data_IF_863327142983
#
_entry.id   IF_863327142983
#
_cell.length_a   1.000
_cell.length_b   1.000
_cell.length_c   1.000
_cell.angle_alpha   90.00
_cell.angle_beta   90.00
_cell.angle_gamma   90.00
#
_symmetry.space_group_name_H-M   'P 1'
#
loop_
_entity.id
_entity.type
_entity.pdbx_description
1 polymer ?
#
# COMPACT_ATOMS: atom_id res chain seq x y z
N UNK A 1 -4.33 16.57 -1.80
CA UNK A 1 -3.22 16.89 -2.87
C UNK A 1 -3.15 17.66 -4.00
N UNK A 2 -2.76 18.60 -4.48
CA UNK A 2 -3.43 19.25 -5.95
C UNK A 2 -3.78 17.94 -6.67
N UNK A 3 -4.64 17.77 -7.89
CA UNK A 3 -5.10 17.22 -8.78
C UNK A 3 -4.01 17.75 -10.02
N UNK A 4 -3.72 18.85 -9.89
CA UNK A 4 -2.72 19.58 -11.36
C UNK A 4 -1.15 18.81 -11.43
N UNK A 5 -1.06 18.42 -9.74
CA UNK A 5 0.26 18.36 -9.48
C UNK A 5 0.70 16.65 -10.29
N UNK A 6 -0.59 15.81 -10.76
CA UNK A 6 -0.32 14.58 -11.08
C UNK A 6 -0.11 14.16 -12.58
N UNK A 7 0.85 13.10 -12.83
CA UNK A 7 1.24 13.00 -13.71
C UNK A 7 0.63 11.21 -14.28
N UNK A 8 1.15 10.75 -15.65
CA UNK A 8 0.96 9.59 -15.64
C UNK A 8 2.25 9.67 -16.52
N UNK A 9 2.89 7.62 -16.13
CA UNK A 9 3.62 7.05 -17.33
C UNK A 9 3.66 5.32 -17.28
N UNK A 10 3.84 5.64 -18.50
CA UNK A 10 3.75 3.87 -18.51
C UNK A 10 5.06 3.19 -18.88
N UNK A 11 5.13 2.31 -17.84
CA UNK A 11 6.23 1.50 -17.20
C UNK A 11 6.52 0.56 -18.45
N UNK A 12 8.31 -0.11 -18.87
CA UNK A 12 8.56 -0.95 -19.65
C UNK A 12 7.47 -2.13 -19.46
N UNK A 13 6.77 -2.48 -18.56
CA UNK A 13 6.03 -3.87 -18.04
C UNK A 13 4.72 -3.31 -18.75
N UNK A 14 4.35 -2.17 -18.88
CA UNK A 14 3.43 -1.94 -19.87
C UNK A 14 1.92 -1.24 -18.96
N UNK A 15 2.35 -1.08 -17.90
CA UNK A 15 1.11 -1.06 -17.05
C UNK A 15 1.69 0.73 -16.77
N UNK A 16 0.45 1.16 -16.85
CA UNK A 16 0.51 3.07 -16.81
C UNK A 16 0.23 3.66 -15.38
N UNK A 17 1.49 4.03 -14.36
CA UNK A 17 0.54 4.33 -13.59
C UNK A 17 0.41 6.50 -13.05
N UNK A 18 -0.54 6.49 -12.54
CA UNK A 18 -0.63 7.61 -12.08
C UNK A 18 -0.19 8.14 -10.78
N UNK A 19 0.32 9.02 -10.87
CA UNK A 19 1.69 10.03 -9.40
C UNK A 19 1.50 10.93 -9.03
N UNK A 20 1.44 11.69 -7.51
CA UNK A 20 2.11 13.12 -7.87
C UNK A 20 2.94 12.60 -8.02
N UNK A 21 3.55 14.36 -8.58
CA UNK A 21 4.70 14.78 -8.67
C UNK A 21 4.73 16.47 -8.44
N UNK A 22 5.87 16.73 -7.55
CA UNK A 22 6.81 18.05 -7.05
C UNK A 22 8.27 17.96 -7.41
N UNK A 23 8.50 18.80 -8.28
CA UNK A 23 10.11 18.42 -9.02
C UNK A 23 11.10 19.25 -7.61
N UNK A 24 12.45 18.93 -7.42
CA UNK A 24 12.79 19.56 -6.40
C UNK A 24 13.26 20.93 -7.07
N UNK A 25 12.73 21.86 -5.50
CA UNK A 25 13.59 23.31 -6.24
C UNK A 25 15.00 23.95 -5.71
N UNK A 26 15.58 22.89 -4.26
CA UNK A 26 16.96 23.05 -4.30
C UNK A 26 17.86 21.38 -4.92
N UNK A 27 18.91 21.55 -5.50
CA UNK A 27 19.35 20.35 -5.90
C UNK A 27 20.19 19.54 -5.37
N UNK A 28 20.27 20.03 -3.57
CA UNK A 28 20.82 19.87 -2.81
C UNK A 28 19.38 18.68 -1.56
N UNK A 29 18.49 18.85 -2.28
CA UNK A 29 17.35 18.34 -1.49
C UNK A 29 17.01 16.97 -2.30
N UNK A 30 17.40 15.80 -1.71
CA UNK A 30 16.25 14.43 -2.21
C UNK A 30 15.43 14.25 -2.63
N UNK A 31 15.01 13.96 -3.97
CA UNK A 31 13.48 13.41 -3.89
C UNK A 31 13.18 11.99 -2.85
N UNK A 32 11.94 12.24 -2.41
CA UNK A 32 11.34 11.63 -1.66
C UNK A 32 10.33 10.67 -2.69
N UNK A 33 10.52 9.19 -2.69
CA UNK A 33 9.60 8.47 -2.84
C UNK A 33 8.22 7.79 -2.01
N UNK A 34 7.43 7.56 -2.10
CA UNK A 34 6.31 7.66 -1.01
C UNK A 34 5.40 6.66 -1.68
N UNK A 35 5.66 5.26 -1.24
CA UNK A 35 4.96 3.86 -1.48
C UNK A 35 3.97 3.76 0.08
N UNK A 36 2.56 4.20 -0.74
CA UNK A 36 1.38 3.48 0.24
C UNK A 36 0.97 2.22 -0.13
N UNK A 37 0.14 1.42 0.98
CA UNK A 37 0.08 0.27 1.62
C UNK A 37 -1.54 0.16 1.27
N UNK A 38 -2.21 -0.73 2.12
CA UNK A 38 -3.40 -1.50 2.09
C UNK A 38 -4.08 -0.90 2.77
N UNK A 39 -5.33 -1.02 3.07
CA UNK A 39 -5.71 -0.17 1.70
C UNK A 39 -5.83 1.06 1.70
N UNK A 40 -5.34 1.29 1.06
CA UNK A 40 -5.25 3.05 0.60
C UNK A 40 -4.72 3.49 -0.54
N UNK A 41 -4.01 4.87 -0.98
CA UNK A 41 -3.70 5.30 -2.15
C UNK A 41 -2.68 6.09 -1.93
N UNK A 42 -2.14 6.90 -2.78
CA UNK A 42 -0.98 7.84 -2.69
C UNK A 42 -1.51 9.34 -1.52
N UNK A 43 -2.44 9.48 -1.22
CA UNK A 43 -3.47 10.30 -0.37
C UNK A 43 -2.86 9.95 1.17
N UNK A 44 -2.95 8.71 1.62
CA UNK A 44 -2.22 8.68 2.81
C UNK A 44 -0.68 9.95 3.20
N UNK A 45 -0.22 10.52 1.90
CA UNK A 45 0.90 10.97 1.90
C UNK A 45 0.39 12.04 2.01
N UNK A 46 -0.16 13.05 1.85
CA UNK A 46 -0.88 14.09 1.55
C UNK A 46 -0.44 15.26 2.80
N UNK A 47 -0.17 14.90 3.95
CA UNK A 47 0.39 15.72 5.04
C UNK A 47 2.46 15.50 4.93
N UNK A 48 2.71 14.59 4.25
CA UNK A 48 4.01 14.10 4.27
C UNK A 48 4.67 15.49 2.67
N UNK A 49 3.60 15.24 1.91
CA UNK A 49 3.42 16.13 0.71
C UNK A 49 3.44 18.05 0.97
N UNK A 50 2.24 17.72 2.13
CA UNK A 50 2.43 19.35 2.02
C UNK A 50 3.34 19.94 3.07
N UNK A 51 4.26 19.06 4.09
CA UNK A 51 5.18 19.82 4.72
C UNK A 51 6.43 19.70 3.42
N UNK A 52 6.93 18.87 3.30
CA UNK A 52 8.50 18.54 2.34
C UNK A 52 8.25 19.46 0.68
N UNK A 53 6.91 19.38 0.25
CA UNK A 53 6.81 20.41 -0.91
C UNK A 53 7.17 22.05 -0.65
N UNK A 54 6.85 22.94 0.06
CA UNK A 54 7.28 24.29 0.68
C UNK A 54 8.90 24.15 0.74
N UNK A 55 9.56 23.37 1.53
CA UNK A 55 11.05 22.97 1.64
C UNK A 55 11.79 22.32 0.89
N UNK A 56 11.35 22.46 -0.28
CA UNK A 56 11.85 22.13 -2.08
C UNK A 56 12.52 21.02 -2.06
N UNK A 57 11.75 20.01 -1.41
CA UNK A 57 12.48 18.49 -1.68
C UNK A 57 11.12 18.41 -2.98
N UNK A 58 12.11 17.36 -3.65
CA UNK A 58 11.35 16.62 -4.60
C UNK A 58 10.25 15.33 -4.17
N UNK A 59 8.97 15.37 -4.48
CA UNK A 59 8.10 14.08 -4.48
C UNK A 59 7.61 13.65 -5.26
N UNK A 60 7.50 11.99 -5.21
CA UNK A 60 7.21 10.95 -6.55
C UNK A 60 5.86 10.51 -5.38
N UNK A 61 4.50 9.88 -5.51
CA UNK A 61 3.80 9.52 -4.71
C UNK A 61 3.18 9.07 -5.26
N UNK A 62 3.18 7.28 -6.01
CA UNK A 62 2.52 7.24 -6.66
C UNK A 62 1.28 5.96 -6.18
N UNK A 63 0.10 6.36 -6.91
CA UNK A 63 -0.50 5.26 -6.96
C UNK A 63 -0.36 3.75 -6.90
N UNK A 64 -0.10 3.07 -6.33
CA UNK A 64 0.56 1.63 -6.14
C UNK A 64 -0.27 1.30 -7.26
N UNK A 65 0.01 -0.29 -8.24
CA UNK A 65 -0.64 -1.02 -9.13
C UNK A 65 -1.73 -1.63 -8.28
N UNK A 66 -2.96 -1.17 -9.27
CA UNK A 66 -3.99 -1.48 -8.90
C UNK A 66 -5.11 -1.02 -7.68
N UNK A 67 -4.43 0.06 -7.36
CA UNK A 67 -5.12 1.62 -6.45
C UNK A 67 -5.13 3.14 -7.44
N UNK A 68 -6.49 3.60 -7.14
CA UNK A 68 -6.52 5.11 -7.52
C UNK A 68 -6.66 4.85 -8.92
N UNK A 69 -5.91 5.80 -9.83
CA UNK A 69 -5.61 5.67 -11.27
C UNK A 69 -4.70 5.46 -11.79
N UNK A 70 -4.12 4.64 -11.08
CA UNK A 70 -2.89 3.36 -11.89
C UNK A 70 -3.77 2.08 -12.41
N UNK A 71 -3.11 1.29 -13.71
CA UNK A 71 -3.57 0.17 -14.13
C UNK A 71 -3.99 -0.85 -12.95
N UNK A 72 -5.10 -1.87 -13.21
CA UNK A 72 -5.77 -2.64 -12.43
C UNK A 72 -5.68 -4.03 -13.05
N UNK A 73 -4.50 -4.60 -12.95
CA UNK A 73 -4.28 -5.71 -13.56
C UNK A 73 -5.04 -6.65 -12.63
N UNK A 74 -6.00 -7.90 -12.82
CA UNK A 74 -6.48 -8.63 -11.93
C UNK A 74 -5.84 -9.92 -11.70
N UNK A 75 -4.49 -10.30 -12.26
CA UNK A 75 -3.60 -11.46 -12.12
C UNK A 75 -2.77 -11.05 -11.20
N UNK A 76 -2.42 -11.80 -10.31
CA UNK A 76 -1.52 -12.07 -9.26
C UNK A 76 -0.15 -11.95 -9.69
N UNK A 77 -0.02 -12.68 -10.46
CA UNK A 77 1.59 -12.54 -11.69
C UNK A 77 1.67 -11.22 -11.99
N UNK A 78 1.17 -10.20 -11.95
CA UNK A 78 1.26 -8.67 -12.15
C UNK A 78 2.26 -8.43 -10.95
N UNK A 79 1.76 -8.80 -9.53
CA UNK A 79 1.82 -8.07 -8.46
C UNK A 79 3.27 -8.26 -7.73
N UNK A 80 3.96 -9.24 -8.64
CA UNK A 80 5.13 -10.15 -7.96
C UNK A 80 6.33 -8.84 -7.62
N UNK A 81 7.17 -8.53 -6.55
CA UNK A 81 7.62 -7.32 -5.61
C UNK A 81 8.79 -7.02 -6.70
N UNK A 82 9.35 -8.07 -7.57
CA UNK A 82 10.12 -7.21 -8.52
C UNK A 82 10.07 -6.31 -9.82
N UNK A 83 8.51 -6.76 -10.18
CA UNK A 83 7.88 -5.80 -11.13
C UNK A 83 7.61 -4.93 -10.66
N UNK A 84 6.73 -4.56 -9.39
CA UNK A 84 6.68 -3.52 -9.03
C UNK A 84 7.53 -2.86 -8.68
N UNK A 85 8.89 -3.26 -8.18
CA UNK A 85 9.91 -2.03 -8.15
C UNK A 85 10.83 -1.91 -8.96
N UNK A 86 10.56 -2.40 -10.30
CA UNK A 86 10.92 -2.23 -11.82
C UNK A 86 9.90 -0.62 -12.10
N UNK A 87 8.55 -1.12 -11.95
CA UNK A 87 7.57 -0.29 -12.17
C UNK A 87 8.07 1.44 -11.40
N UNK A 88 8.34 1.28 -10.27
CA UNK A 88 9.34 2.67 -9.74
C UNK A 88 10.12 3.65 -10.33
N UNK A 89 11.33 2.04 -10.25
CA UNK A 89 12.53 2.42 -11.20
C UNK A 89 11.89 3.25 -12.46
N UNK A 90 11.13 2.93 -13.10
CA UNK A 90 10.90 3.27 -14.50
C UNK A 90 10.22 4.81 -14.25
N UNK A 91 9.26 4.78 -13.27
CA UNK A 91 8.68 6.54 -12.91
C UNK A 91 9.93 7.36 -12.51
N UNK A 92 11.09 6.85 -11.47
CA UNK A 92 11.86 7.80 -11.65
C UNK A 92 12.69 8.03 -12.85
N UNK A 93 12.94 7.33 -13.71
CA UNK A 93 13.91 7.20 -15.15
C UNK A 93 12.95 8.25 -16.26
N UNK A 94 11.99 7.99 -16.08
CA UNK A 94 10.70 8.90 -16.83
C UNK A 94 11.19 10.90 -15.99
N UNK A 95 11.37 10.50 -14.49
CA UNK A 95 11.23 12.15 -13.90
C UNK A 95 12.83 12.60 -14.36
N UNK A 96 13.64 11.63 -14.41
CA UNK A 96 15.12 12.22 -14.49
C UNK A 96 15.76 11.75 -13.37
N UNK A 97 14.99 11.41 -11.94
CA UNK A 97 15.46 11.31 -10.43
C UNK A 97 16.43 9.94 -10.63
N UNK A 98 18.05 10.51 -10.77
CA UNK A 98 18.97 8.91 -10.70
C UNK A 98 19.16 8.35 -8.93
N UNK A 99 18.60 9.08 -7.86
CA UNK A 99 18.91 8.37 -7.01
C UNK A 99 17.58 9.06 -6.29
N UNK A 100 16.96 8.49 -5.23
CA UNK A 100 15.66 8.98 -3.88
C UNK A 100 15.88 8.65 -2.61
N UNK A 101 15.38 9.08 -1.94
CA UNK A 101 14.94 8.46 -0.16
C UNK A 101 13.57 7.74 -0.36
N UNK A 102 13.71 6.51 -0.05
CA UNK A 102 12.23 5.76 -0.53
C UNK A 102 11.93 5.27 0.70
N UNK A 103 10.72 5.89 0.77
CA UNK A 103 9.74 5.35 2.45
C UNK A 103 8.84 4.37 1.74
N UNK A 104 8.45 3.23 2.50
CA UNK A 104 7.40 2.78 2.34
C UNK A 104 6.41 2.70 3.82
N UNK A 105 5.06 2.40 3.44
CA UNK A 105 4.46 1.90 4.02
C UNK A 105 3.97 0.55 3.81
N UNK A 106 3.49 -0.34 5.14
CA UNK A 106 2.47 -1.72 4.90
C UNK A 106 3.24 -2.32 3.87
N UNK A 107 2.41 -2.34 2.78
CA UNK A 107 2.72 -3.59 0.78
C UNK A 107 4.13 -2.75 0.51
N UNK A 108 4.24 -1.04 0.40
CA UNK A 108 4.77 -0.19 0.03
C UNK A 108 6.01 -0.84 0.30
N UNK A 109 6.48 -0.96 1.62
CA UNK A 109 7.49 -1.48 2.33
C UNK A 109 8.02 -2.45 1.60
N UNK A 110 7.42 -3.63 1.52
CA UNK A 110 7.54 -4.64 0.61
C UNK A 110 8.80 -3.92 -1.07
N UNK A 111 7.80 -3.17 -1.33
CA UNK A 111 8.33 -3.06 -2.55
C UNK A 111 9.55 -2.21 -2.59
N UNK A 112 9.51 -0.94 -1.46
CA UNK A 112 10.62 -0.56 -1.13
C UNK A 112 12.11 -1.08 -0.57
N UNK A 113 11.93 -2.17 -0.22
CA UNK A 113 12.61 -3.31 0.29
C UNK A 113 13.26 -4.09 -0.84
N UNK A 114 12.66 -4.12 -1.99
CA UNK A 114 12.72 -4.76 -3.47
C UNK A 114 13.34 -3.92 -4.29
N UNK A 115 13.04 -2.39 -4.29
CA UNK A 115 14.05 -1.49 -4.49
C UNK A 115 15.82 -1.62 -3.93
N UNK A 116 15.22 -1.89 -3.14
CA UNK A 116 16.91 -1.51 -2.47
C UNK A 116 17.86 -3.09 -2.47
N UNK A 117 16.89 -3.96 -2.68
CA UNK A 117 17.73 -5.58 -3.27
C UNK A 117 18.14 -5.30 -4.81
N UNK A 118 17.44 -4.71 -5.39
CA UNK A 118 17.58 -4.84 -7.22
C UNK A 118 18.11 -4.04 -7.78
N UNK A 119 17.53 -2.82 -7.06
CA UNK A 119 18.41 -1.68 -7.57
C UNK A 119 19.03 -0.63 -6.73
N UNK A 120 19.94 -1.06 -6.03
CA UNK A 120 20.71 -0.04 -4.93
C UNK A 120 20.85 1.49 -5.22
N UNK A 121 22.00 1.01 -6.51
CA UNK A 121 22.13 2.74 -6.77
C UNK A 121 21.34 3.40 -6.68
N UNK A 122 19.82 3.70 -7.08
CA UNK A 122 19.01 4.22 -7.05
C UNK A 122 18.06 4.59 -5.73
N UNK A 123 19.18 3.99 -4.48
CA UNK A 123 18.49 4.09 -3.20
C UNK A 123 19.67 5.41 -2.50
N UNK A 124 19.08 6.35 -2.03
CA UNK A 124 19.98 7.02 -1.65
C UNK A 124 19.68 6.92 -0.03
N UNK A 125 18.49 6.42 0.84
CA UNK A 125 18.30 6.12 2.02
C UNK A 125 16.95 5.34 1.96
N UNK A 126 16.89 4.75 2.97
CA UNK A 126 14.92 3.65 2.87
C UNK A 126 14.88 4.41 4.89
N UNK A 127 12.73 3.95 4.64
CA UNK A 127 12.32 4.27 5.91
C UNK A 127 10.99 3.65 5.63
N UNK A 128 10.82 2.67 6.89
CA UNK A 128 9.63 1.99 6.69
C UNK A 128 8.94 2.14 8.04
N UNK A 129 7.68 2.20 7.41
CA UNK A 129 6.47 2.61 8.48
C UNK A 129 5.22 1.27 9.04
N UNK A 130 5.28 0.40 9.66
CA UNK A 130 4.34 -0.33 10.30
C UNK A 130 5.24 -1.92 9.53
N UNK A 131 5.82 -2.11 8.52
CA UNK A 131 6.59 -3.19 8.38
C UNK A 131 8.27 -2.77 7.89
N UNK A 132 8.60 -3.33 8.57
CA UNK A 132 10.26 -3.50 8.50
C UNK A 132 10.89 -4.06 7.16
N UNK A 133 12.45 -4.17 6.60
CA UNK A 133 13.14 -4.44 5.72
C UNK A 133 12.41 -5.82 5.43
N UNK A 134 12.11 -6.15 4.28
CA UNK A 134 12.08 -7.86 4.18
C UNK A 134 12.55 -8.31 2.92
N UNK A 135 13.75 -9.26 3.41
CA UNK A 135 14.59 -9.78 2.15
C UNK A 135 14.35 -10.39 1.28
N UNK A 136 14.11 -10.99 -0.26
CA UNK A 136 14.17 -11.92 -0.81
C UNK A 136 13.82 -13.28 -0.51
N UNK A 137 12.64 -14.21 -0.53
CA UNK A 137 12.04 -14.90 0.02
C UNK A 137 11.61 -15.84 -1.45
N UNK A 138 12.17 -16.60 -2.12
CA UNK A 138 11.67 -17.06 -3.35
C UNK A 138 11.13 -18.29 -3.40
N UNK A 139 10.77 -18.91 -1.79
CA UNK A 139 10.32 -20.04 -0.98
C UNK A 139 9.66 -19.20 -0.21
N UNK A 140 8.99 -18.39 -0.53
CA UNK A 140 7.88 -17.60 0.42
C UNK A 140 6.66 -19.12 0.46
N UNK A 141 6.69 -19.47 1.69
CA UNK A 141 5.00 -20.11 1.90
C UNK A 141 4.27 -19.36 3.14
N UNK A 142 3.13 -19.08 2.95
CA UNK A 142 2.22 -18.39 4.07
C UNK A 142 1.89 -19.02 4.91
N UNK A 143 1.31 -20.55 4.40
CA UNK A 143 0.89 -21.57 5.73
C UNK A 143 2.09 -21.62 6.49
N UNK A 144 3.39 -21.98 6.24
CA UNK A 144 4.49 -22.30 6.86
C UNK A 144 4.46 -20.81 7.88
N UNK A 145 4.82 -19.73 7.26
CA UNK A 145 4.40 -18.17 8.08
C UNK A 145 3.62 -18.34 9.43
N UNK A 146 2.32 -18.25 8.81
CA UNK A 146 1.09 -18.59 9.90
C UNK A 146 1.55 -19.37 11.12
N UNK A 147 1.87 -21.04 10.78
CA UNK A 147 2.24 -21.96 11.71
C UNK A 147 3.25 -21.77 12.70
N UNK A 148 4.39 -20.87 11.95
CA UNK A 148 5.45 -20.58 12.88
C UNK A 148 5.24 -19.44 13.96
N UNK A 149 4.15 -18.10 13.26
CA UNK A 149 4.26 -17.41 13.86
C UNK A 149 3.13 -17.63 15.10
N UNK A 150 2.04 -18.72 14.87
CA UNK A 150 1.48 -18.77 15.88
C UNK A 150 2.01 -19.88 17.51
N UNK A 151 3.16 -20.57 16.44
CA UNK A 151 3.51 -21.91 17.69
C UNK A 151 4.75 -20.31 18.70
N UNK A 152 5.35 -19.30 17.80
CA UNK A 152 6.13 -18.79 18.43
C UNK A 152 5.36 -17.39 19.28
N UNK A 153 4.47 -16.96 19.25
CA UNK A 153 3.55 -15.92 19.89
C UNK A 153 2.48 -16.19 20.53
N UNK A 154 2.05 -17.71 20.28
CA UNK A 154 0.71 -18.05 20.83
C UNK A 154 -0.63 -17.96 20.22
N UNK A 155 -0.50 -16.79 19.26
CA UNK A 155 -1.46 -16.27 18.63
C UNK A 155 -1.28 -16.16 16.95
N UNK A 156 -2.40 -16.07 16.24
CA UNK A 156 -2.43 -16.14 14.78
C UNK A 156 -2.32 -14.51 14.36
N UNK A 157 -1.46 -13.88 13.27
CA UNK A 157 -1.47 -12.57 12.91
C UNK A 157 -1.95 -12.49 11.28
N UNK A 158 -2.22 -13.54 10.73
CA UNK A 158 -2.61 -13.05 9.25
C UNK A 158 -3.29 -14.08 8.95
N UNK A 159 -4.31 -14.18 9.66
CA UNK A 159 -5.33 -15.44 9.26
C UNK A 159 -6.09 -14.45 8.06
N UNK A 160 -6.49 -13.38 8.02
CA UNK A 160 -7.28 -12.39 7.10
C UNK A 160 -6.49 -12.35 5.70
N UNK A 161 -5.53 -12.89 5.34
CA UNK A 161 -4.60 -13.40 3.67
C UNK A 161 -5.42 -14.32 3.09
N UNK A 162 -6.08 -15.33 3.84
CA UNK A 162 -6.96 -16.41 3.62
C UNK A 162 -8.29 -16.06 3.41
N UNK A 163 -9.00 -14.82 3.87
CA UNK A 163 -10.19 -14.37 3.44
C UNK A 163 -9.65 -13.76 2.10
N UNK A 164 -8.16 -12.89 2.16
CA UNK A 164 -8.93 -11.68 0.74
C UNK A 164 -8.23 -12.97 -0.32
N UNK A 165 -7.47 -13.82 -0.18
CA UNK A 165 -7.10 -14.76 -1.51
C UNK A 165 -8.61 -15.99 -1.95
N UNK A 166 -9.65 -15.64 -1.25
CA UNK A 166 -10.65 -15.77 -1.58
C UNK A 166 -11.39 -15.55 -3.07
N UNK A 167 -12.18 -16.50 -3.76
CA UNK A 167 -12.93 -15.85 -4.63
C UNK A 167 -13.97 -15.13 -4.22
N UNK A 168 -13.97 -13.81 -5.06
CA UNK A 168 -14.95 -12.99 -4.96
C UNK A 168 -14.74 -12.19 -3.39
N UNK A 169 -14.19 -12.37 -2.61
CA UNK A 169 -13.78 -11.75 -1.62
C UNK A 169 -13.56 -10.03 -1.60
N UNK A 170 -13.09 -9.77 -2.83
CA UNK A 170 -13.31 -8.12 -3.13
C UNK A 170 -14.87 -7.38 -3.21
N UNK A 171 -16.06 -9.02 -3.47
CA UNK A 171 -17.16 -8.52 -4.09
C UNK A 171 -18.08 -8.59 -2.04
N UNK A 172 -17.59 -9.18 -1.31
CA UNK A 172 -17.63 -9.14 0.18
C UNK A 172 -17.24 -8.65 0.99
N UNK A 173 -16.17 -7.42 0.21
CA UNK A 173 -15.83 -6.32 1.26
C UNK A 173 -16.01 -4.92 0.35
N UNK A 174 -16.56 -5.03 -1.05
CA UNK A 174 -17.20 -3.92 -1.19
C UNK A 174 -18.43 -4.01 -1.35
N UNK A 175 -19.04 -4.46 -0.63
CA UNK A 175 -20.52 -4.65 -0.28
C UNK A 175 -20.72 -4.53 1.17
N UNK A 176 -19.31 -4.40 2.07
CA UNK A 176 -19.94 -4.23 3.25
C UNK A 176 -18.66 -3.01 3.72
N UNK A 177 -18.04 -2.31 2.63
CA UNK A 177 -17.35 -1.68 3.19
C UNK A 177 -16.81 -0.84 3.75
N UNK A 178 -17.94 -0.58 4.82
CA UNK A 178 -18.28 0.50 6.24
C UNK A 178 -17.88 -0.29 7.44
N UNK A 179 -17.98 -1.89 7.38
CA UNK A 179 -17.76 -2.67 8.34
C UNK A 179 -15.83 -3.18 7.99
N UNK A 180 -15.61 -3.13 6.58
CA UNK A 180 -14.40 -3.72 6.57
C UNK A 180 -13.63 -2.24 6.55
N UNK A 181 -13.56 -0.78 6.60
CA UNK A 181 -12.89 0.11 6.89
C UNK A 181 -12.86 0.10 8.54
N UNK A 182 -13.94 0.12 9.52
CA UNK A 182 -14.02 -0.28 10.59
C UNK A 182 -12.88 -1.17 11.28
N UNK A 183 -12.73 -1.74 10.58
CA UNK A 183 -11.69 -3.40 10.69
C UNK A 183 -10.16 -2.70 10.62
N UNK A 184 -9.93 -2.28 9.44
CA UNK A 184 -8.80 -1.83 8.98
C UNK A 184 -8.36 -0.38 9.56
N UNK A 185 -9.07 0.44 9.84
CA UNK A 185 -8.78 1.84 10.60
C UNK A 185 -9.70 1.41 12.10
N UNK A 186 -9.16 0.49 13.02
CA UNK A 186 -10.14 0.60 14.01
C UNK A 186 -9.73 1.21 15.49
N UNK A 187 -10.87 0.94 16.22
CA UNK A 187 -10.29 1.81 17.83
C UNK A 187 -11.52 0.74 18.19
N UNK A 188 -10.39 0.45 19.31
CA UNK A 188 -8.86 0.18 19.83
C UNK A 188 -8.36 -0.93 19.16
N UNK A 189 -7.06 -0.73 18.48
CA UNK A 189 -6.34 -1.35 17.88
C UNK A 189 -6.42 -2.81 18.02
N UNK A 190 -6.46 -3.36 19.00
CA UNK A 190 -6.02 -4.63 19.69
C UNK A 190 -7.66 -5.42 19.03
N UNK A 191 -8.48 -4.62 18.51
CA UNK A 191 -9.54 -5.39 17.75
C UNK A 191 -9.03 -6.75 16.88
N UNK A 192 -7.75 -5.89 16.45
CA UNK A 192 -6.68 -6.81 15.21
C UNK A 192 -6.81 -8.79 16.12
N UNK A 193 -6.41 -8.14 16.89
CA UNK A 193 -6.00 -9.66 17.94
C UNK A 193 -7.14 -10.54 17.68
N UNK A 194 -8.48 -10.20 17.63
CA UNK A 194 -9.64 -11.24 18.01
C UNK A 194 -9.75 -11.39 16.23
N UNK A 195 -10.30 -10.04 15.46
CA UNK A 195 -11.15 -9.70 14.47
C UNK A 195 -10.24 -9.82 13.05
N UNK A 196 -8.99 -10.02 12.96
CA UNK A 196 -7.88 -9.38 12.00
C UNK A 196 -7.26 -11.02 11.66
N UNK A 197 -6.03 -11.08 13.06
CA UNK A 197 -5.05 -12.32 12.95
C UNK A 197 -5.52 -13.72 13.13
N UNK A 198 -6.66 -13.91 13.28
CA UNK A 198 -7.54 -15.47 13.35
C UNK A 198 -8.20 -15.77 12.36
N UNK A 199 -7.74 -17.03 11.71
CA UNK A 199 -8.49 -17.37 10.49
C UNK A 199 -9.38 -17.49 10.55
N UNK A 200 -10.58 -16.65 9.20
CA UNK A 200 -11.71 -16.66 9.03
C UNK A 200 -12.66 -15.29 9.50
N UNK A 201 -11.98 -15.01 10.87
CA UNK A 201 -12.41 -13.41 11.74
C UNK A 201 -12.50 -12.58 11.17
N UNK A 202 -11.98 -11.95 9.99
CA UNK A 202 -12.13 -10.74 9.19
C UNK A 202 -12.96 -10.92 8.36
N UNK A 203 -13.55 -12.33 7.48
CA UNK A 203 -14.87 -12.35 7.20
C UNK A 203 -16.26 -12.45 7.79
N UNK A 204 -15.92 -13.36 8.42
CA UNK A 204 -17.33 -13.39 9.69
C UNK A 204 -17.67 -11.44 10.08
N UNK A 205 -16.20 -10.71 10.85
CA UNK A 205 -16.37 -9.45 10.45
C UNK A 205 -17.45 -8.50 9.44
N UNK A 206 -16.63 -9.02 8.43
CA UNK A 206 -17.50 -8.25 7.32
C UNK A 206 -18.26 -8.98 6.89
N UNK A 207 -18.97 -10.02 7.14
CA UNK A 207 -20.00 -10.18 6.59
C UNK A 207 -20.82 -10.21 7.54
N UNK A 208 -21.11 -9.92 8.47
CA UNK A 208 -22.19 -9.52 9.83
C UNK A 208 -22.16 -8.08 9.75
N UNK A 209 -21.77 -7.40 9.17
CA UNK A 209 -21.25 -5.66 8.76
C UNK A 209 -21.26 -5.20 10.17
N UNK A 210 -20.56 -5.87 10.77
CA UNK A 210 -20.13 -5.56 12.65
C UNK A 210 -19.12 -4.18 12.12
N UNK A 211 -19.58 -2.93 13.18
CA UNK A 211 -18.78 -1.94 13.07
C UNK A 211 -18.07 -1.66 14.60
N UNK A 212 -16.63 -0.83 14.48
CA UNK A 212 -16.31 -0.12 15.52
C UNK A 212 -16.65 1.33 16.00
N UNK A 213 -15.69 1.60 16.51
CA UNK A 213 -15.72 3.59 16.49
C UNK A 213 -14.91 3.50 15.65
N UNK A 214 -14.76 4.87 15.34
CA UNK A 214 -13.25 5.41 14.13
C UNK A 214 -12.43 5.65 15.27
N UNK A 215 -10.87 5.86 15.21
CA UNK A 215 -10.00 6.54 15.67
C UNK A 215 -9.96 8.44 15.31
N UNK A 216 -9.73 8.66 16.50
CA UNK A 216 -9.64 10.53 16.47
C UNK A 216 -9.56 10.85 14.92
N UNK A 217 -8.47 10.30 14.25
CA UNK A 217 -7.61 10.86 12.71
C UNK A 217 -8.79 10.26 11.31
N UNK A 218 -9.61 9.17 11.98
CA UNK A 218 -10.18 8.64 11.04
C UNK A 218 -11.90 9.14 10.83
N UNK A 219 -12.01 10.48 10.41
CA UNK A 219 -13.30 11.31 10.83
C UNK A 219 -13.95 10.66 9.69
N UNK A 220 -15.44 11.13 9.79
CA UNK A 220 -16.33 11.16 8.39
C UNK A 220 -15.71 11.66 6.93
N UNK A 221 -15.50 12.21 7.07
CA UNK A 221 -14.83 13.25 5.72
C UNK A 221 -13.56 12.12 5.14
N UNK A 222 -12.61 11.94 5.84
CA UNK A 222 -11.58 10.90 5.41
C UNK A 222 -11.83 9.20 5.34
N UNK A 223 -13.10 8.73 6.12
CA UNK A 223 -13.89 7.42 5.99
C UNK A 223 -13.92 7.48 4.71
N UNK A 224 -14.84 8.18 4.51
CA UNK A 224 -15.79 8.80 2.99
C UNK A 224 -14.66 9.02 1.84
N UNK A 225 -13.45 9.06 1.66
CA UNK A 225 -12.07 9.51 0.70
C UNK A 225 -11.82 8.29 1.18
N UNK A 226 -11.73 7.34 1.49
CA UNK A 226 -11.24 6.31 1.64
C UNK A 226 -12.44 5.18 0.88
N UNK A 227 -13.57 5.23 0.85
CA UNK A 227 -14.61 4.06 0.62
C UNK A 227 -14.68 4.68 -1.00
N UNK A 228 -14.93 6.07 -1.50
CA UNK A 228 -14.56 6.67 -2.48
C UNK A 228 -13.46 6.01 -3.41
N UNK A 229 -12.44 6.15 -2.65
CA UNK A 229 -11.45 5.66 -3.62
C UNK A 229 -10.87 4.02 -4.00
N UNK A 230 -11.79 3.50 -2.63
CA UNK A 230 -11.76 1.93 -3.20
C UNK A 230 -12.31 1.18 -3.90
N UNK A 231 -14.11 2.05 -3.77
CA UNK A 231 -14.90 1.33 -4.33
C UNK A 231 -15.00 2.00 -6.10
N UNK A 232 -14.07 3.15 -6.41
CA UNK A 232 -13.84 3.53 -7.43
C UNK A 232 -13.51 2.67 -8.36
N UNK A 233 -12.55 1.85 -8.37
CA UNK A 233 -12.11 1.24 -9.26
C UNK A 233 -12.05 -0.44 -8.76
N UNK A 234 -13.05 -0.83 -7.69
CA UNK A 234 -12.73 -1.72 -6.88
C UNK A 234 -11.70 -2.33 -6.49
N UNK A 235 -11.88 -3.68 -5.54
CA UNK A 235 -10.99 -4.25 -4.64
C UNK A 235 -10.21 -5.75 -4.94
N UNK A 236 -10.75 -6.01 -6.13
CA UNK A 236 -10.13 -7.02 -7.01
C UNK A 236 -8.61 -7.51 -7.33
N UNK A 237 -8.10 -5.92 -7.88
CA UNK A 237 -6.89 -5.83 -7.91
C UNK A 237 -6.21 -5.50 -6.67
N UNK A 238 -6.23 -4.50 -5.78
CA UNK A 238 -5.74 -4.70 -4.91
C UNK A 238 -5.75 -5.79 -3.80
N UNK A 239 -5.76 -7.12 -3.92
CA UNK A 239 -6.43 -7.84 -3.63
C UNK A 239 -5.14 -9.19 -4.04
N UNK A 240 -4.57 -8.78 -5.11
CA UNK A 240 -3.72 -9.58 -5.57
C UNK A 240 -2.57 -9.23 -4.67
N UNK A 241 -1.30 -8.26 -4.36
CA UNK A 241 -0.46 -8.05 -3.66
C UNK A 241 -0.10 -9.35 -2.92
#
# INVERSE_FOLDING_TARGET
>A
MDPSTYKTHTTTRGYTYAYHRTPAQDARKPTLVLLHGFPSSAWDWQHVVAHFAPLGYGLVVPDMLGYGRTDRPTDPAAYVGSGLAQDVVDILDAEGVQQAVVVGHDWGSRVASRIANLHPQRVRALAFLAVGYVPPNPTFDPVKLAAFVKAAYGREFFGYWGFFAQPGADKVIEKNIDSFLSLFFPHPPELWIDHVGPAGKAKEWVESNRQSDPPAYFTPEVKEHYKQALLAGGLAAPLCY
#
